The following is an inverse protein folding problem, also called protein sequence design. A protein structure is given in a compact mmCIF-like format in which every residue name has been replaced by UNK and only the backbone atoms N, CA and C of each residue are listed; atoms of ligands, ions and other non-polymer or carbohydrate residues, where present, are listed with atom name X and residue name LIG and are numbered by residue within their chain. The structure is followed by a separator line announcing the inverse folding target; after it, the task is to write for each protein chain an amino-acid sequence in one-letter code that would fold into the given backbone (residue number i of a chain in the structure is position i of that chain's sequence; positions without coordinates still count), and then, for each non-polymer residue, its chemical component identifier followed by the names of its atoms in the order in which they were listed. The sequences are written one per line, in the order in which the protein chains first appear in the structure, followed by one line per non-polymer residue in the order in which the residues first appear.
data_IF_121784665503
#
_entry.id   IF_121784665503
#
_cell.length_a   1.000
_cell.length_b   1.000
_cell.length_c   1.000
_cell.angle_alpha   90.00
_cell.angle_beta   90.00
_cell.angle_gamma   90.00
#
_symmetry.space_group_name_H-M   'P 1'
#
loop_
_entity.id
_entity.type
_entity.pdbx_description
1 polymer ?
#
# COMPACT_ATOMS: atom_id res chain seq x y z
N UNK A 1 6.48 11.55 -14.91
CA UNK A 1 4.53 11.46 -14.04
C UNK A 1 4.66 10.11 -12.62
N UNK A 2 5.26 10.07 -12.07
CA UNK A 2 5.00 8.70 -11.26
C UNK A 2 3.67 8.54 -10.14
N UNK A 3 3.14 7.92 -10.63
CA UNK A 3 1.94 7.01 -9.68
C UNK A 3 2.67 6.72 -7.84
N UNK A 4 1.35 6.90 -7.04
CA UNK A 4 1.89 6.86 -5.59
C UNK A 4 0.32 6.51 -4.48
N UNK A 5 0.45 5.93 -4.45
CA UNK A 5 -0.51 5.24 -3.16
C UNK A 5 -0.65 5.72 -1.97
N UNK A 6 -1.50 6.24 -1.33
CA UNK A 6 -1.71 7.28 -0.39
C UNK A 6 -2.49 6.06 0.42
N UNK A 7 -2.50 6.69 2.02
CA UNK A 7 -3.18 5.73 3.07
C UNK A 7 -3.14 6.82 4.11
N UNK A 8 -4.31 7.05 5.05
CA UNK A 8 -4.61 7.74 6.23
C UNK A 8 -5.80 6.96 6.93
N UNK A 9 -4.99 7.30 8.46
CA UNK A 9 -6.10 6.34 9.39
C UNK A 9 -6.23 8.34 9.96
N UNK A 10 -7.64 8.28 10.79
CA UNK A 10 -8.23 9.67 11.14
C UNK A 10 -9.03 9.30 12.28
N UNK A 11 -8.50 9.46 13.23
CA UNK A 11 -9.37 9.50 14.63
C UNK A 11 -8.80 10.87 15.81
N UNK A 12 -9.72 10.98 16.64
CA UNK A 12 -9.43 12.12 17.23
C UNK A 12 -8.81 11.53 18.73
N UNK A 13 -8.48 9.96 19.10
CA UNK A 13 -7.86 9.36 20.24
C UNK A 13 -6.32 8.75 19.02
N UNK A 14 -5.31 9.06 20.34
CA UNK A 14 -3.87 8.76 19.33
C UNK A 14 -4.54 6.84 19.25
N UNK A 15 -3.42 6.19 18.63
CA UNK A 15 -2.88 4.97 18.68
C UNK A 15 -2.35 4.58 20.34
N UNK A 16 -3.56 3.76 21.00
CA UNK A 16 -2.85 3.19 22.20
C UNK A 16 -1.45 2.25 21.67
N UNK A 17 -1.04 1.66 23.33
CA UNK A 17 0.35 0.97 22.52
C UNK A 17 0.39 0.00 21.79
N UNK A 18 -0.69 -0.65 22.71
CA UNK A 18 -1.52 -1.94 21.49
C UNK A 18 -1.31 -2.10 20.15
N UNK A 19 -1.60 -0.81 19.75
CA UNK A 19 -2.33 -0.68 18.66
C UNK A 19 -0.73 -0.05 17.61
N UNK A 20 -0.15 0.79 17.98
CA UNK A 20 1.19 1.23 18.35
C UNK A 20 2.10 -0.44 17.74
N UNK A 21 1.90 -1.18 18.73
CA UNK A 21 2.90 -2.68 18.39
C UNK A 21 2.50 -3.28 17.07
N UNK A 22 1.14 -3.41 16.78
CA UNK A 22 0.59 -4.24 16.01
C UNK A 22 0.99 -3.24 14.85
N UNK A 23 0.93 -1.86 14.56
CA UNK A 23 1.18 -1.57 13.61
C UNK A 23 2.76 -1.85 13.20
N UNK A 24 3.41 -1.87 14.20
CA UNK A 24 5.46 -1.82 13.84
C UNK A 24 5.22 -3.24 13.67
N UNK A 25 4.43 -4.17 13.97
CA UNK A 25 4.51 -5.97 13.65
C UNK A 25 4.09 -5.98 12.03
N UNK A 26 3.17 -5.03 11.59
CA UNK A 26 2.58 -4.90 10.30
C UNK A 26 3.69 -4.42 9.45
N UNK A 27 3.87 -2.88 10.04
CA UNK A 27 5.16 -2.66 8.48
C UNK A 27 6.56 -3.37 8.78
N UNK A 28 7.23 -4.12 10.03
CA UNK A 28 8.22 -4.85 9.89
C UNK A 28 7.86 -5.75 8.77
N UNK A 29 7.03 -6.69 9.01
CA UNK A 29 6.60 -8.22 8.46
C UNK A 29 6.70 -7.77 6.53
N UNK A 30 5.59 -6.55 6.69
CA UNK A 30 5.60 -6.50 5.17
C UNK A 30 6.86 -5.75 4.34
N UNK A 31 8.24 -5.08 5.39
CA UNK A 31 9.30 -4.74 4.47
C UNK A 31 9.86 -6.37 4.31
N UNK A 32 9.89 -7.12 5.63
CA UNK A 32 10.69 -8.24 5.02
C UNK A 32 10.40 -9.17 3.97
N UNK A 33 8.98 -9.24 4.06
CA UNK A 33 8.39 -10.03 2.96
C UNK A 33 8.00 -8.98 1.66
N UNK A 34 8.78 -7.67 0.79
CA UNK A 34 8.96 -7.11 0.07
C UNK A 34 9.15 -8.30 -1.32
N UNK A 35 8.39 -8.20 -1.96
CA UNK A 35 8.36 -8.70 -3.28
C UNK A 35 9.60 -8.21 -4.11
N UNK A 36 10.37 -7.09 -3.98
CA UNK A 36 11.35 -6.13 -4.60
C UNK A 36 12.30 -5.76 -3.62
N UNK A 37 13.71 -5.87 -3.53
CA UNK A 37 14.71 -4.93 -2.50
C UNK A 37 14.64 -3.54 -3.41
N UNK A 38 14.55 -3.54 -4.41
CA UNK A 38 14.88 -2.18 -5.11
C UNK A 38 13.66 -1.26 -5.02
N UNK A 39 12.30 -1.53 -4.81
CA UNK A 39 11.38 -1.08 -5.21
C UNK A 39 11.22 -0.32 -3.01
N UNK A 40 10.19 0.90 -3.77
CA UNK A 40 9.57 1.49 -2.28
C UNK A 40 8.21 0.81 -1.38
N UNK A 41 8.56 0.20 -0.15
CA UNK A 41 8.01 -0.41 0.25
C UNK A 41 7.13 0.04 0.92
N UNK A 42 6.01 -0.40 2.15
CA UNK A 42 5.13 -0.07 2.82
C UNK A 42 5.59 1.69 3.70
N UNK A 43 5.48 2.90 3.16
CA UNK A 43 6.38 3.66 3.98
C UNK A 43 5.41 5.02 4.84
N UNK A 44 5.42 4.85 6.49
CA UNK A 44 4.76 4.96 7.22
C UNK A 44 5.30 6.82 7.29
N UNK A 45 4.56 7.74 7.52
CA UNK A 45 5.00 9.69 8.25
C UNK A 45 5.22 9.45 9.41
N UNK A 46 6.49 9.89 10.19
CA UNK A 46 6.39 10.35 11.35
C UNK A 46 5.43 11.13 11.85
N UNK A 47 4.74 10.96 12.87
CA UNK A 47 3.60 11.40 13.28
C UNK A 47 4.15 12.83 13.92
N UNK A 48 4.89 13.56 14.06
CA UNK A 48 5.36 14.59 13.57
C UNK A 48 4.72 15.50 12.30
N UNK A 49 4.51 15.05 11.53
CA UNK A 49 4.12 15.62 10.42
C UNK A 49 2.85 15.74 10.17
N UNK A 50 1.63 15.10 10.92
CA UNK A 50 0.64 14.70 10.31
C UNK A 50 -0.30 15.47 11.17
N UNK A 51 -1.75 15.71 10.96
CA UNK A 51 -2.72 17.02 11.28
C UNK A 51 -3.00 16.45 13.08
N UNK A 52 -3.41 17.23 13.93
CA UNK A 52 -4.06 16.57 15.00
C UNK A 52 -4.86 15.23 15.22
N UNK A 53 -5.22 14.68 14.46
CA UNK A 53 -6.55 13.85 14.02
C UNK A 53 -6.17 12.44 12.96
N UNK A 54 -4.99 12.72 12.42
CA UNK A 54 -4.22 11.65 11.39
C UNK A 54 -3.49 11.03 12.07
N UNK A 55 -3.58 10.05 12.29
CA UNK A 55 -2.94 9.00 13.50
C UNK A 55 -1.86 7.97 12.61
N UNK A 56 -2.37 7.72 11.49
CA UNK A 56 -1.21 6.96 10.65
C UNK A 56 -1.74 7.24 9.23
N UNK A 57 -0.16 7.90 8.70
CA UNK A 57 -0.35 8.21 6.90
C UNK A 57 0.83 7.75 6.64
N UNK A 58 1.02 7.64 5.57
CA UNK A 58 1.99 6.96 4.29
C UNK A 58 1.59 7.30 3.10
N UNK A 59 2.66 7.25 2.11
CA UNK A 59 2.48 6.87 1.09
C UNK A 59 3.94 5.98 0.66
N UNK A 60 3.55 5.41 -0.66
CA UNK A 60 4.24 3.99 -1.59
C UNK A 60 3.98 4.74 -2.80
N UNK A 61 5.96 4.88 -3.40
CA UNK A 61 5.45 5.38 -4.81
C UNK A 61 5.43 3.91 -5.53
N UNK A 62 4.47 4.12 -7.01
CA UNK A 62 4.32 2.83 -7.67
C UNK A 62 5.66 2.48 -8.64
N UNK A 63 6.13 1.27 -8.52
CA UNK A 63 6.91 0.73 -9.99
C UNK A 63 6.69 1.46 -11.40
N UNK A 64 7.70 2.07 -12.23
CA UNK A 64 7.76 2.58 -13.33
C UNK A 64 7.48 1.27 -13.84
N UNK A 65 8.09 0.04 -13.66
CA UNK A 65 8.03 -1.15 -14.37
C UNK A 65 6.69 -1.98 -14.76
N UNK A 66 6.04 -1.70 -15.24
CA UNK A 66 4.75 -2.50 -15.51
C UNK A 66 4.39 -3.90 -14.33
N UNK A 67 5.77 -4.86 -15.01
CA UNK A 67 5.45 -6.21 -14.43
C UNK A 67 5.99 -6.29 -13.25
N UNK A 68 6.08 -5.19 -12.66
CA UNK A 68 5.95 -5.12 -10.92
C UNK A 68 5.02 -4.49 -10.41
N UNK A 69 4.42 -3.43 -11.50
CA UNK A 69 3.58 -3.16 -10.56
C UNK A 69 2.33 -3.30 -9.98
N UNK A 70 1.77 -4.69 -10.34
CA UNK A 70 0.93 -5.40 -9.82
C UNK A 70 0.73 -6.30 -8.75
N UNK A 71 1.79 -6.53 -8.52
CA UNK A 71 2.67 -7.34 -7.29
C UNK A 71 2.93 -6.44 -6.12
N UNK A 72 3.65 -4.92 -6.04
CA UNK A 72 3.80 -3.97 -5.33
C UNK A 72 2.49 -3.40 -4.61
N UNK A 73 1.68 -3.50 -5.91
CA UNK A 73 0.30 -2.59 -5.60
C UNK A 73 -0.54 -3.51 -4.73
N UNK A 74 -0.65 -4.98 -5.01
CA UNK A 74 -0.58 -6.25 -4.30
C UNK A 74 -0.38 -6.20 -2.69
N UNK A 75 1.06 -6.24 -2.74
CA UNK A 75 1.92 -6.36 -1.52
C UNK A 75 1.27 -5.13 -0.50
N UNK A 76 1.16 -3.45 -0.79
CA UNK A 76 0.88 -2.79 -0.64
C UNK A 76 -0.56 -3.02 0.10
N UNK A 77 -1.48 -3.19 -0.58
CA UNK A 77 -2.81 -3.07 -0.52
C UNK A 77 -3.23 -4.03 0.62
N UNK A 78 -2.41 -5.11 0.37
CA UNK A 78 -2.24 -6.14 2.02
C UNK A 78 -2.01 -5.69 2.96
N UNK A 79 -0.67 -4.65 3.42
CA UNK A 79 -0.37 -4.48 4.20
C UNK A 79 -1.37 -3.07 4.86
N UNK A 80 -1.70 -2.17 4.15
CA UNK A 80 -2.93 -1.28 4.58
C UNK A 80 -4.30 -2.08 5.11
N UNK A 81 -4.51 -3.08 4.16
CA UNK A 81 -5.77 -3.61 5.02
C UNK A 81 -5.19 -4.45 6.38
N UNK A 82 -4.03 -5.03 6.55
CA UNK A 82 -3.82 -5.26 8.12
C UNK A 82 -3.52 -4.45 9.08
N UNK A 83 -3.02 -2.87 8.41
CA UNK A 83 -3.24 -1.92 9.39
C UNK A 83 -4.39 -0.95 9.50
N UNK A 84 -5.47 -1.52 8.50
CA UNK A 84 -6.95 -0.71 8.94
C UNK A 84 -7.62 -1.92 10.42
N UNK A 85 -6.94 -3.07 9.90
CA UNK A 85 -7.38 -4.01 11.08
C UNK A 85 -6.72 -3.69 12.65
N UNK A 86 -5.38 -3.32 12.38
CA UNK A 86 -4.76 -3.47 13.50
C UNK A 86 -5.55 -2.11 14.50
N UNK A 87 -5.98 -0.87 13.19
CA UNK A 87 -6.99 0.45 14.04
C UNK A 87 -8.08 0.47 13.48
N UNK A 88 -9.28 -0.66 13.98
CA UNK A 88 -10.49 -0.28 14.22
C UNK A 88 -11.40 0.61 13.77
N UNK A 89 -11.03 1.46 14.69
CA UNK A 89 -11.91 2.60 15.19
C UNK A 89 -11.29 3.98 14.96
N UNK A 90 -11.08 3.94 13.13
CA UNK A 90 -10.60 5.08 12.47
C UNK A 90 -10.65 5.17 11.25
N UNK A 91 -11.50 6.65 11.00
CA UNK A 91 -12.07 6.38 9.38
C UNK A 91 -10.54 6.16 8.27
N UNK A 92 -10.30 5.28 7.56
CA UNK A 92 -9.79 5.54 6.78
C UNK A 92 -9.82 5.36 5.42
N UNK A 93 -8.71 6.44 5.01
CA UNK A 93 -8.79 6.83 3.30
C UNK A 93 -7.81 6.07 2.28
N UNK A 94 -7.89 5.62 1.37
CA UNK A 94 -6.34 4.93 0.08
C UNK A 94 -7.08 5.70 -0.78
N UNK A 95 -6.05 6.03 -1.45
CA UNK A 95 -6.05 6.02 -2.59
C UNK A 95 -4.88 6.35 -3.54
N UNK A 96 -4.96 6.01 -5.02
CA UNK A 96 -3.70 5.77 -5.57
C UNK A 96 -3.76 7.66 -6.80
N UNK A 97 -3.06 8.01 -6.68
CA UNK A 97 -3.57 9.78 -7.25
C UNK A 97 -4.73 9.75 -7.03
N UNK A 98 -5.64 10.32 -7.77
CA UNK A 98 -6.77 10.41 -7.87
C UNK A 98 -7.70 9.71 -7.60
N UNK A 99 -7.89 8.74 -7.72
CA UNK A 99 -8.44 6.79 -7.75
C UNK A 99 -8.47 6.64 -6.40
N UNK A 100 -10.03 6.49 -5.77
CA UNK A 100 -10.73 5.85 -4.07
C UNK A 100 -10.58 4.46 -4.73
N UNK A 101 -9.57 3.71 -3.31
CA UNK A 101 -9.80 2.44 -2.97
C UNK A 101 -10.88 2.24 -2.47
N UNK A 102 -11.68 1.57 -2.23
CA UNK A 102 -12.81 0.99 -1.81
C UNK A 102 -12.49 -0.20 -1.03
N UNK A 103 -12.90 -0.07 0.16
CA UNK A 103 -12.30 -0.51 1.43
C UNK A 103 -14.07 -2.44 1.43
N UNK A 104 -13.67 -3.41 1.44
CA UNK A 104 -14.08 -4.38 1.69
C UNK A 104 -14.26 -5.14 2.85
N UNK A 105 -14.95 -5.49 3.50
CA UNK A 105 -14.94 -5.94 4.92
C UNK A 105 -14.20 -7.18 4.92
N UNK A 106 -14.37 -8.22 3.82
CA UNK A 106 -13.92 -10.05 3.86
C UNK A 106 -12.78 -9.39 2.76
N UNK A 107 -12.45 -9.07 2.32
CA UNK A 107 -11.21 -8.99 1.32
C UNK A 107 -10.21 -8.04 1.59
N UNK A 108 -10.39 -7.02 2.19
CA UNK A 108 -10.46 -5.56 2.75
C UNK A 108 -9.78 -4.19 1.24
N UNK A 109 -8.35 -4.14 0.77
CA UNK A 109 -8.62 -3.00 -0.12
C UNK A 109 -8.29 -3.66 -0.88
N UNK A 110 -8.90 -3.67 -2.49
CA UNK A 110 -8.19 -4.31 -3.68
C UNK A 110 -8.40 -3.30 -4.66
N UNK A 111 -8.00 -3.71 -5.94
CA UNK A 111 -8.20 -2.89 -6.87
C UNK A 111 -8.83 -3.78 -8.23
N UNK A 112 -9.62 -3.57 -9.45
CA UNK A 112 -9.75 -4.55 -10.46
C UNK A 112 -8.64 -5.10 -11.16
N UNK A 113 -8.06 -6.22 -11.26
CA UNK A 113 -7.20 -6.58 -11.78
C UNK A 113 -6.20 -7.07 -11.33
N UNK A 114 -5.76 -6.45 -10.00
CA UNK A 114 -4.57 -6.91 -9.48
C UNK A 114 -3.94 -7.82 -8.67
N UNK A 115 -5.12 -8.94 -8.83
CA UNK A 115 -4.53 -10.68 -8.61
C UNK A 115 -4.71 -11.15 -9.53
N UNK A 116 -5.32 -10.56 -10.61
CA UNK A 116 -5.66 -11.41 -12.21
C UNK A 116 -4.24 -12.19 -12.87
N UNK A 117 -3.97 -13.38 -13.38
CA UNK A 117 -3.12 -13.77 -13.07
C UNK A 117 -2.42 -13.78 -14.88
N UNK A 118 -3.72 -13.23 -15.60
CA UNK A 118 -3.49 -13.40 -16.98
C UNK A 118 -2.69 -11.78 -17.60
N UNK A 119 -3.21 -10.70 -16.69
CA UNK A 119 -2.81 -9.24 -16.50
C UNK A 119 -1.39 -9.24 -15.97
N UNK A 120 -1.42 -9.78 -15.35
CA UNK A 120 0.13 -9.79 -14.41
C UNK A 120 1.42 -10.44 -15.53
N UNK A 121 0.60 -11.57 -16.04
CA UNK A 121 1.83 -11.83 -17.10
C UNK A 121 1.92 -10.85 -18.08
N UNK A 122 0.97 -10.18 -18.71
CA UNK A 122 1.09 -9.60 -19.55
C UNK A 122 1.70 -8.26 -19.76
N UNK A 123 1.35 -7.57 -18.69
CA UNK A 123 2.31 -6.68 -17.85
C UNK A 123 4.28 -7.23 -17.96
N UNK A 124 3.90 -8.21 -17.27
CA UNK A 124 5.50 -8.62 -17.32
C UNK A 124 6.11 -8.90 -18.78
N UNK A 125 5.17 -9.65 -19.85
CA UNK A 125 5.91 -9.63 -21.31
C UNK A 125 6.22 -8.18 -21.76
N UNK A 126 5.33 -6.93 -21.35
CA UNK A 126 5.63 -5.70 -22.05
C UNK A 126 7.13 -4.80 -21.44
N UNK A 127 7.20 -5.65 -20.37
CA UNK A 127 8.81 -5.11 -19.59
C UNK A 127 9.98 -5.54 -20.59
N UNK A 128 9.29 -7.19 -20.93
CA UNK A 128 10.61 -7.32 -21.70
C UNK A 128 10.55 -7.47 -23.38
N UNK A 129 9.71 -6.59 -23.69
CA UNK A 129 9.66 -6.63 -25.15
C UNK A 129 10.32 -4.96 -25.45
N UNK A 130 10.67 -4.36 -24.11
CA UNK A 130 10.87 -3.13 -24.01
C UNK A 130 12.50 -3.08 -24.12
N UNK A 131 13.16 -4.30 -23.08
CA UNK A 131 14.42 -3.89 -23.17
C UNK A 131 14.68 -4.70 -24.40
N UNK A 132 14.11 -5.16 -24.91
CA UNK A 132 14.86 -5.90 -26.69
C UNK A 132 15.07 -5.13 -27.26
N UNK A 133 14.70 -4.22 -27.31
CA UNK A 133 14.39 -3.27 -28.82
C UNK A 133 15.53 -1.99 -28.24
N UNK A 134 16.47 -2.01 -26.69
CA UNK A 134 17.50 -0.90 -26.70
C UNK A 134 18.35 -1.51 -26.55
#
# INVERSE_FOLDING_TARGET
MSVSLYYNAHRATPLTEAESASVARVVAAHTASSPYDDEEGLFLYDGRTAGPEEIVAGSTKMPLDPGRLMPVVAHVLNAVTELRRAVPDAGWRVHMDDLDVPWDEAEGYTLPGMRDPDLIAELAAVHDEGRAQG
#
